data_IF_307918834591
#
_entry.id   IF_307918834591
#
_cell.length_a   1.000
_cell.length_b   1.000
_cell.length_c   1.000
_cell.angle_alpha   90.00
_cell.angle_beta   90.00
_cell.angle_gamma   90.00
#
_symmetry.space_group_name_H-M   'P 1'
#
loop_
_entity.id
_entity.type
_entity.pdbx_description
1 polymer ?
#
# COMPACT_ATOMS: atom_id res chain seq x y z
N UNK A 1 -14.31 -25.77 3.42
CA UNK A 1 -15.66 -26.14 3.67
C UNK A 1 -15.47 -26.16 5.25
N UNK A 2 -14.90 -25.13 6.01
CA UNK A 2 -14.67 -24.95 7.44
C UNK A 2 -15.93 -24.20 7.52
N UNK A 3 -16.59 -23.95 8.44
CA UNK A 3 -17.59 -23.56 9.44
C UNK A 3 -17.39 -23.10 10.66
N UNK A 4 -17.73 -21.65 11.31
CA UNK A 4 -17.93 -21.25 12.69
C UNK A 4 -16.32 -21.89 13.16
N UNK A 5 -15.41 -21.22 12.50
CA UNK A 5 -14.11 -21.70 12.88
C UNK A 5 -13.15 -19.97 12.78
N UNK A 6 -11.84 -20.55 13.34
CA UNK A 6 -10.94 -19.33 13.79
C UNK A 6 -9.60 -20.55 13.47
N UNK A 7 -9.28 -19.68 12.66
CA UNK A 7 -7.57 -20.64 11.61
C UNK A 7 -6.52 -19.97 10.87
N UNK A 8 -5.55 -20.48 10.72
CA UNK A 8 -4.71 -19.65 10.03
C UNK A 8 -3.62 -20.70 10.35
N UNK A 9 -2.49 -19.63 9.55
CA UNK A 9 -0.74 -20.23 9.51
C UNK A 9 0.22 -19.57 10.55
N UNK A 10 1.02 -19.77 11.38
CA UNK A 10 2.07 -19.57 11.66
C UNK A 10 3.22 -18.66 10.28
N UNK A 11 3.92 -17.78 10.75
CA UNK A 11 5.31 -17.24 10.09
C UNK A 11 6.32 -18.90 9.93
N UNK A 12 6.62 -18.94 8.67
CA UNK A 12 7.15 -20.33 8.36
C UNK A 12 7.15 -21.37 7.63
N UNK A 13 4.92 -20.98 7.83
CA UNK A 13 3.99 -22.13 7.52
C UNK A 13 3.77 -22.83 6.02
N UNK A 14 3.62 -21.47 5.57
CA UNK A 14 3.42 -21.47 3.73
C UNK A 14 4.67 -21.24 3.24
N UNK A 15 5.69 -20.79 3.60
CA UNK A 15 7.10 -20.14 2.97
C UNK A 15 6.52 -20.20 1.32
N UNK A 16 5.76 -19.06 0.80
CA UNK A 16 5.92 -18.80 -0.45
C UNK A 16 5.58 -20.15 -1.73
N UNK A 17 4.43 -21.00 -0.77
CA UNK A 17 3.54 -21.71 -1.34
C UNK A 17 2.45 -21.18 -1.72
N UNK A 18 1.65 -21.88 -2.84
CA UNK A 18 0.27 -21.42 -3.39
C UNK A 18 -0.56 -21.64 -2.33
N UNK A 19 -1.64 -20.72 -1.83
CA UNK A 19 -2.97 -21.35 -0.98
C UNK A 19 -4.15 -21.04 -1.23
N UNK A 20 -4.87 -22.35 -0.82
CA UNK A 20 -6.23 -22.32 -1.51
C UNK A 20 -7.41 -21.88 0.06
N UNK A 21 -8.45 -20.92 -0.35
CA UNK A 21 -9.13 -21.22 0.77
C UNK A 21 -10.27 -21.45 0.01
N UNK A 22 -11.57 -22.32 -0.17
CA UNK A 22 -12.81 -22.52 -0.58
C UNK A 22 -13.56 -23.07 0.53
N UNK A 23 -15.26 -22.51 0.12
CA UNK A 23 -16.11 -23.49 0.58
C UNK A 23 -16.03 -22.90 1.86
N UNK A 24 -15.83 -21.64 2.44
CA UNK A 24 -15.67 -20.85 4.33
C UNK A 24 -17.06 -20.04 4.73
N UNK A 25 -17.71 -20.46 5.54
CA UNK A 25 -18.85 -19.60 6.27
C UNK A 25 -18.22 -19.82 7.50
N UNK A 26 -18.78 -17.92 7.66
CA UNK A 26 -18.42 -17.34 9.53
C UNK A 26 -17.35 -17.77 9.99
N UNK A 27 -15.96 -17.64 9.34
CA UNK A 27 -14.48 -17.87 9.54
C UNK A 27 -13.88 -16.46 9.91
N UNK A 28 -13.02 -16.74 10.59
CA UNK A 28 -12.09 -15.81 10.81
C UNK A 28 -10.57 -16.89 10.13
N UNK A 29 -9.82 -16.27 8.78
CA UNK A 29 -8.65 -17.03 8.49
C UNK A 29 -7.39 -16.09 8.83
N UNK A 30 -6.41 -16.50 9.39
CA UNK A 30 -4.96 -15.71 9.59
C UNK A 30 -4.00 -16.44 8.88
N UNK A 31 -3.51 -15.94 7.86
CA UNK A 31 -2.50 -16.17 7.20
C UNK A 31 -1.33 -15.48 7.09
N UNK A 32 -0.15 -15.66 8.51
CA UNK A 32 0.94 -14.84 8.75
C UNK A 32 2.40 -14.95 7.79
N UNK A 33 1.90 -15.64 6.61
CA UNK A 33 3.30 -15.68 5.85
C UNK A 33 3.05 -15.10 4.47
N UNK A 34 4.01 -14.91 4.09
CA UNK A 34 4.38 -15.33 2.51
C UNK A 34 3.59 -16.24 1.89
N UNK A 35 2.85 -16.17 0.63
CA UNK A 35 2.58 -16.91 -0.30
C UNK A 35 2.43 -16.33 -1.74
N UNK A 36 2.70 -17.43 -2.89
CA UNK A 36 3.33 -17.14 -4.99
C UNK A 36 1.34 -16.70 -4.75
N UNK A 37 0.30 -17.12 -4.42
CA UNK A 37 -0.93 -16.69 -5.34
C UNK A 37 -1.58 -17.73 -4.05
N UNK A 38 -3.02 -16.43 -3.83
CA UNK A 38 -4.15 -17.02 -3.02
C UNK A 38 -5.21 -16.48 -4.19
N UNK A 39 -6.17 -18.30 -4.00
CA UNK A 39 -7.68 -17.97 -4.69
C UNK A 39 -8.96 -18.27 -3.18
N UNK A 40 -9.71 -17.63 -3.16
CA UNK A 40 -10.89 -17.25 -2.05
C UNK A 40 -11.84 -17.56 -2.81
N UNK A 41 -12.36 -18.66 -2.88
CA UNK A 41 -13.76 -19.21 -3.64
C UNK A 41 -15.10 -19.66 -2.59
N UNK A 42 -15.95 -18.98 -2.83
CA UNK A 42 -16.84 -19.18 -2.46
C UNK A 42 -17.60 -19.20 -1.11
N UNK A 43 -16.66 -18.46 -0.40
CA UNK A 43 -16.59 -17.75 1.16
C UNK A 43 -17.64 -17.08 1.53
N UNK A 44 -18.20 -16.91 2.67
CA UNK A 44 -19.44 -16.42 3.28
C UNK A 44 -19.33 -15.66 4.51
N UNK A 45 -19.41 -14.56 4.90
CA UNK A 45 -19.52 -14.01 6.26
C UNK A 45 -17.96 -14.18 6.55
N UNK A 46 -16.55 -14.37 6.03
CA UNK A 46 -15.11 -14.86 6.28
C UNK A 46 -14.53 -13.53 6.60
N UNK A 47 -13.49 -13.05 7.87
CA UNK A 47 -12.75 -12.25 7.94
C UNK A 47 -11.57 -13.36 7.82
N UNK A 48 -10.69 -12.27 6.72
CA UNK A 48 -9.37 -12.54 6.29
C UNK A 48 -7.79 -11.71 6.77
N UNK A 49 -7.21 -12.26 7.05
CA UNK A 49 -5.99 -11.78 6.99
C UNK A 49 -4.84 -12.71 6.09
N UNK A 50 -3.99 -11.92 4.89
CA UNK A 50 -3.44 -12.73 4.16
C UNK A 50 -2.10 -11.59 4.25
N UNK A 51 -0.96 -12.73 4.81
CA UNK A 51 0.54 -12.07 4.54
C UNK A 51 0.38 -11.98 2.95
N UNK A 52 2.04 -11.32 2.75
CA UNK A 52 2.23 -10.75 1.18
C UNK A 52 2.43 -11.82 -0.07
N UNK A 53 1.53 -11.69 -0.97
CA UNK A 53 1.46 -12.55 -1.74
C UNK A 53 2.19 -11.85 -3.06
N UNK A 54 3.40 -12.57 -3.73
CA UNK A 54 3.77 -12.67 -4.69
C UNK A 54 3.42 -12.67 -5.96
N UNK A 55 2.49 -12.83 -6.06
CA UNK A 55 1.11 -12.82 -7.00
C UNK A 55 0.01 -12.10 -6.86
N UNK A 56 -0.80 -12.71 -7.51
CA UNK A 56 -2.45 -12.60 -7.10
C UNK A 56 -2.78 -12.82 -6.38
N UNK A 57 -3.62 -12.38 -5.54
CA UNK A 57 -4.99 -12.45 -4.67
C UNK A 57 -6.48 -12.35 -5.69
N UNK A 58 -7.34 -13.79 -5.60
CA UNK A 58 -8.13 -13.89 -6.29
C UNK A 58 -9.74 -13.80 -5.42
N UNK A 59 -10.60 -13.30 -5.24
CA UNK A 59 -11.79 -13.51 -4.97
C UNK A 59 -12.90 -13.76 -6.24
N UNK A 60 -13.69 -14.78 -6.05
CA UNK A 60 -14.27 -15.70 -6.45
C UNK A 60 -15.89 -16.04 -6.02
N UNK A 61 -17.19 -15.46 -6.33
CA UNK A 61 -18.25 -15.89 -5.55
C UNK A 61 -18.27 -15.40 -4.04
N UNK A 62 -17.43 -14.65 -3.77
CA UNK A 62 -17.36 -14.04 -2.09
C UNK A 62 -18.28 -13.41 -1.95
N UNK A 63 -19.19 -13.29 -0.27
CA UNK A 63 -19.81 -12.26 0.12
C UNK A 63 -19.51 -12.23 1.64
N UNK A 64 -19.68 -11.01 2.18
CA UNK A 64 -20.18 -10.13 3.33
C UNK A 64 -19.04 -10.79 3.50
N UNK A 65 -17.46 -10.51 3.02
CA UNK A 65 -16.03 -10.92 3.88
C UNK A 65 -15.24 -9.86 4.02
N UNK A 66 -14.64 -9.41 5.04
CA UNK A 66 -13.55 -8.64 5.71
C UNK A 66 -12.20 -8.99 5.59
N UNK A 67 -11.09 -8.03 4.98
CA UNK A 67 -10.20 -8.35 4.68
C UNK A 67 -8.83 -7.55 5.07
N UNK A 68 -7.85 -7.94 5.54
CA UNK A 68 -6.64 -7.03 5.09
C UNK A 68 -5.49 -8.34 4.19
N UNK A 69 -4.69 -7.70 3.39
CA UNK A 69 -4.08 -8.27 2.45
C UNK A 69 -2.96 -7.85 1.24
N UNK A 70 -1.70 -8.14 1.66
CA UNK A 70 -1.16 -7.36 0.74
C UNK A 70 -0.70 -8.09 -0.99
N UNK A 71 -0.82 -7.95 -1.90
CA UNK A 71 -0.50 -8.45 -2.90
C UNK A 71 0.16 -8.27 -4.78
N UNK A 72 0.36 -8.42 -5.27
CA UNK A 72 1.03 -7.94 -6.53
C UNK A 72 -0.28 -7.73 -7.56
N UNK A 73 -1.04 -8.12 -7.20
CA UNK A 73 -2.02 -8.37 -8.75
C UNK A 73 -3.82 -8.80 -7.61
N UNK A 74 -4.76 -7.80 -7.60
CA UNK A 74 -5.79 -8.04 -6.52
C UNK A 74 -6.61 -8.09 -8.04
N UNK A 75 -7.57 -9.14 -7.33
CA UNK A 75 -8.46 -9.95 -8.61
C UNK A 75 -10.33 -10.04 -7.95
N UNK A 76 -11.33 -9.57 -8.72
CA UNK A 76 -12.39 -9.64 -7.70
C UNK A 76 -13.62 -9.73 -9.08
N UNK A 77 -14.21 -11.51 -8.81
CA UNK A 77 -15.35 -11.94 -9.47
C UNK A 77 -16.41 -11.98 -9.12
N UNK A 78 -18.13 -11.60 -9.20
CA UNK A 78 -18.99 -12.78 -8.75
C UNK A 78 -18.94 -12.11 -7.15
N UNK A 79 -18.76 -11.59 -6.79
CA UNK A 79 -18.74 -10.90 -5.02
C UNK A 79 -19.27 -10.01 -4.55
N UNK A 80 -20.06 -9.82 -3.16
CA UNK A 80 -20.70 -8.90 -3.08
C UNK A 80 -20.16 -8.74 -1.65
N UNK A 81 -20.12 -7.59 -1.37
CA UNK A 81 -19.83 -6.83 0.31
C UNK A 81 -19.12 -7.22 0.54
N UNK A 82 -17.13 -6.89 -0.02
CA UNK A 82 -16.47 -7.16 0.27
C UNK A 82 -15.81 -5.95 0.97
N UNK A 83 -15.10 -5.85 2.16
CA UNK A 83 -14.26 -4.47 2.58
C UNK A 83 -12.71 -5.10 2.76
N UNK A 84 -12.05 -4.46 2.21
CA UNK A 84 -10.54 -4.93 2.53
C UNK A 84 -9.82 -3.73 2.39
N UNK A 85 -8.72 -4.09 3.50
CA UNK A 85 -7.51 -2.93 3.61
C UNK A 85 -6.23 -3.91 3.04
N UNK A 86 -6.39 -2.83 1.89
CA UNK A 86 -5.06 -3.32 0.52
C UNK A 86 -3.57 -2.99 0.35
N UNK A 87 -2.91 -3.57 -0.05
CA UNK A 87 -1.84 -3.11 0.00
C UNK A 87 -1.82 -3.78 -1.42
N UNK A 88 -1.70 -2.92 -2.62
CA UNK A 88 -1.62 -3.97 -4.02
C UNK A 88 -0.85 -2.94 -5.12
N UNK A 89 0.75 -3.71 -5.98
CA UNK A 89 1.42 -2.82 -6.20
C UNK A 89 0.80 -2.47 -7.65
N UNK A 90 -0.45 -3.28 -8.11
CA UNK A 90 -0.81 -2.99 -9.53
C UNK A 90 -2.39 -2.71 -9.40
N UNK A 91 -2.92 -1.76 -10.40
CA UNK A 91 -4.18 -1.20 -10.29
C UNK A 91 -4.99 -2.55 -9.58
N UNK A 92 -5.83 -2.53 -8.86
CA UNK A 92 -6.80 -3.36 -8.36
C UNK A 92 -7.81 -3.92 -9.23
N UNK A 93 -8.49 -4.44 -9.81
CA UNK A 93 -9.62 -5.17 -10.35
C UNK A 93 -10.72 -5.18 -10.03
N UNK A 94 -12.49 -5.01 -10.61
CA UNK A 94 -13.28 -5.86 -10.10
C UNK A 94 -14.09 -6.09 -11.08
N UNK A 95 -14.95 -7.23 -11.08
CA UNK A 95 -15.55 -8.07 -12.32
C UNK A 95 -16.60 -8.42 -11.92
N UNK A 96 -17.93 -8.38 -12.39
CA UNK A 96 -19.35 -8.33 -11.64
C UNK A 96 -19.97 -8.81 -10.35
N UNK A 97 -19.50 -7.49 -9.90
CA UNK A 97 -19.01 -7.43 -8.21
C UNK A 97 -20.11 -6.28 -7.84
N UNK A 98 -20.53 -6.19 -6.70
CA UNK A 98 -21.06 -5.04 -5.91
C UNK A 98 -20.80 -4.94 -4.78
N UNK A 99 -21.01 -3.66 -4.47
CA UNK A 99 -20.07 -3.02 -2.40
C UNK A 99 -19.15 -3.41 -2.25
N UNK A 100 -17.91 -3.18 -3.35
CA UNK A 100 -16.54 -3.73 -2.95
C UNK A 100 -16.00 -2.08 -2.09
N UNK A 101 -15.58 -2.19 -0.51
CA UNK A 101 -14.85 -1.35 -0.17
C UNK A 101 -13.25 -1.52 -0.14
N UNK A 102 -12.38 -0.36 -0.06
CA UNK A 102 -10.89 -0.29 -0.30
C UNK A 102 -10.79 0.50 1.05
N UNK A 103 -9.59 0.44 1.60
CA UNK A 103 -8.61 0.61 2.48
C UNK A 103 -7.21 0.47 2.43
N UNK A 104 -6.31 1.34 3.00
CA UNK A 104 -4.87 1.52 2.65
C UNK A 104 -4.85 0.05 3.54
N UNK A 105 -3.86 -0.71 3.09
CA UNK A 105 -3.24 -1.90 4.22
C UNK A 105 -3.09 -1.23 5.63
N UNK A 106 -3.23 -1.57 7.03
CA UNK A 106 -2.54 -1.26 7.98
C UNK A 106 -2.50 -2.44 9.01
N UNK A 107 -1.20 -3.16 9.10
CA UNK A 107 -1.20 -3.78 10.05
C UNK A 107 0.17 -3.95 9.92
N UNK A 108 0.76 -4.63 11.14
CA UNK A 108 2.16 -5.11 11.69
C UNK A 108 2.44 -6.24 12.63
N UNK A 109 3.20 -6.91 11.76
CA UNK A 109 3.80 -8.14 12.95
C UNK A 109 5.19 -8.32 12.94
N UNK A 110 6.53 -8.80 13.94
CA UNK A 110 7.71 -8.82 13.68
C UNK A 110 8.50 -9.36 12.05
N UNK A 111 7.65 -10.16 12.10
CA UNK A 111 8.26 -11.09 10.55
C UNK A 111 7.64 -10.62 9.46
N UNK A 112 6.61 -9.47 9.47
CA UNK A 112 6.30 -9.27 8.29
C UNK A 112 6.97 -8.67 7.08
N UNK A 113 7.73 -7.54 7.54
CA UNK A 113 8.89 -7.38 6.99
C UNK A 113 9.35 -7.99 6.08
N UNK A 114 10.09 -9.13 6.27
CA UNK A 114 10.87 -10.10 5.52
C UNK A 114 9.86 -10.59 4.88
N UNK A 115 8.51 -10.80 5.40
CA UNK A 115 7.85 -11.44 4.01
C UNK A 115 7.65 -10.93 3.43
N UNK A 116 7.28 -9.39 3.16
CA UNK A 116 6.97 -8.68 1.70
C UNK A 116 8.31 -8.59 0.78
N UNK A 117 9.89 -8.72 1.78
CA UNK A 117 10.87 -8.78 1.01
C UNK A 117 10.84 -9.81 -0.06
N UNK A 118 10.63 -11.13 0.51
CA UNK A 118 10.06 -12.71 0.24
C UNK A 118 9.16 -12.84 -0.56
N UNK A 119 8.39 -12.15 -0.74
CA UNK A 119 7.22 -11.76 -1.67
C UNK A 119 7.76 -11.26 -3.07
N UNK A 120 8.65 -10.26 -2.65
CA UNK A 120 9.58 -9.30 -3.90
C UNK A 120 8.22 -7.89 -4.07
N UNK A 121 7.86 -7.71 -2.74
CA UNK A 121 6.68 -6.47 -2.63
C UNK A 121 7.49 -5.66 -2.15
N UNK A 122 7.35 -3.97 -3.24
CA UNK A 122 7.32 -2.75 -2.49
C UNK A 122 6.65 -2.11 -1.48
N UNK A 123 6.78 -1.94 -0.15
CA UNK A 123 5.55 -1.47 1.06
C UNK A 123 5.54 0.14 0.47
N UNK A 124 6.39 0.32 -0.52
CA UNK A 124 6.12 1.73 -1.57
C UNK A 124 5.12 1.94 -2.69
N UNK A 125 5.06 0.77 -2.88
CA UNK A 125 4.24 0.37 -3.98
C UNK A 125 2.55 -0.11 -3.96
N UNK A 126 1.87 1.14 -3.86
CA UNK A 126 0.62 0.67 -3.42
C UNK A 126 -0.62 1.72 -4.33
N UNK A 127 -1.09 0.79 -4.72
CA UNK A 127 -2.21 1.69 -5.70
C UNK A 127 -3.67 1.20 -5.33
N UNK A 128 -3.64 1.17 -3.74
CA UNK A 128 -5.11 0.60 -3.43
C UNK A 128 -6.64 1.12 -3.47
N UNK A 129 -6.27 2.40 -3.95
CA UNK A 129 -7.56 3.39 -4.34
C UNK A 129 -7.44 3.56 -5.45
N UNK A 130 -7.03 2.73 -6.74
CA UNK A 130 -7.37 3.49 -7.99
C UNK A 130 -7.69 1.78 -8.74
N UNK A 131 -9.13 2.12 -8.44
CA UNK A 131 -10.09 0.51 -8.62
C UNK A 131 -10.23 0.74 -10.42
N UNK A 132 -9.74 -0.47 -11.64
CA UNK A 132 -10.77 -1.09 -12.26
C UNK A 132 -11.94 -1.86 -12.36
N UNK A 133 -12.75 -1.36 -12.54
CA UNK A 133 -14.50 -1.97 -12.66
C UNK A 133 -14.73 -2.39 -13.95
N UNK A 134 -14.40 -3.70 -14.99
CA UNK A 134 -15.00 -4.02 -15.72
C UNK A 134 -16.63 -4.21 -16.44
N UNK A 135 -17.59 -4.14 -15.45
CA UNK A 135 -19.02 -4.25 -15.20
C UNK A 135 -19.18 -3.14 -15.28
N UNK A 136 -19.09 -1.74 -15.03
CA UNK A 136 -19.52 -0.73 -14.47
C UNK A 136 -21.46 -0.58 -14.77
N UNK A 137 -21.80 -0.26 -13.59
CA UNK A 137 -23.26 0.08 -14.08
C UNK A 137 -23.70 1.54 -14.10
N UNK A 138 -24.12 1.87 -15.48
CA UNK A 138 -25.20 3.60 -15.48
C UNK A 138 -25.91 3.98 -14.10
N UNK A 139 -25.20 5.06 -13.35
CA UNK A 139 -25.53 6.19 -12.52
C UNK A 139 -25.27 5.19 -10.61
N UNK A 140 -24.66 4.05 -10.90
CA UNK A 140 -24.60 3.26 -9.52
C UNK A 140 -22.68 3.05 -9.84
N UNK A 141 -21.88 3.02 -8.51
CA UNK A 141 -20.87 2.80 -8.29
C UNK A 141 -20.79 1.18 -7.34
N UNK A 142 -20.05 0.36 -7.93
CA UNK A 142 -19.85 -1.00 -7.27
C UNK A 142 -18.49 -1.20 -6.69
N UNK A 143 -18.03 -0.29 -6.45
CA UNK A 143 -17.02 0.07 -5.74
C UNK A 143 -17.24 1.58 -4.72
N UNK A 144 -16.30 1.59 -3.54
CA UNK A 144 -16.04 2.73 -2.65
C UNK A 144 -15.15 2.75 -1.73
N UNK A 145 -14.45 3.46 -1.14
CA UNK A 145 -13.27 3.95 -0.60
C UNK A 145 -14.07 3.68 0.85
N UNK A 146 -13.37 2.72 2.18
CA UNK A 146 -13.92 3.12 3.28
C UNK A 146 -13.50 4.29 3.63
N UNK A 147 -14.04 4.82 5.10
CA UNK A 147 -13.92 5.97 5.92
C UNK A 147 -12.54 6.24 6.21
N UNK A 148 -12.10 6.86 6.20
CA UNK A 148 -10.63 7.42 6.37
C UNK A 148 -10.60 7.06 8.39
N UNK A 149 -11.56 7.05 9.12
CA UNK A 149 -11.83 7.29 10.44
C UNK A 149 -11.88 5.78 10.84
N UNK A 150 -12.28 4.40 9.61
CA UNK A 150 -12.27 3.32 10.20
C UNK A 150 -11.18 2.55 10.71
N UNK A 151 -11.36 2.03 11.71
CA UNK A 151 -10.76 1.19 12.87
C UNK A 151 -10.55 0.00 12.41
N UNK A 152 -9.08 -0.15 12.09
CA UNK A 152 -9.08 -1.51 11.33
C UNK A 152 -9.62 -2.98 12.01
N UNK A 153 -9.61 -2.81 13.27
CA UNK A 153 -10.11 -4.39 14.11
C UNK A 153 -11.61 -4.46 14.12
N UNK A 154 -12.35 -3.70 13.88
CA UNK A 154 -13.64 -3.34 14.02
C UNK A 154 -14.47 -4.40 12.47
N UNK A 155 -13.10 -4.45 11.90
CA UNK A 155 -13.53 -5.21 10.35
C UNK A 155 -12.38 -6.34 10.57
N UNK A 156 -11.48 -6.36 10.89
CA UNK A 156 -10.51 -7.79 10.86
C UNK A 156 -9.50 -7.60 12.15
N UNK A 157 -10.45 -8.14 13.18
CA UNK A 157 -9.87 -8.08 14.43
C UNK A 157 -8.46 -8.90 14.92
N UNK A 158 -8.29 -8.91 15.83
CA UNK A 158 -7.05 -9.44 16.02
C UNK A 158 -7.33 -11.08 16.59
N UNK A 159 -6.56 -12.26 16.07
CA UNK A 159 -6.83 -13.59 16.34
C UNK A 159 -6.91 -14.23 17.73
N UNK A 160 -7.92 -14.79 18.50
CA UNK A 160 -7.95 -14.99 19.73
C UNK A 160 -7.23 -16.21 20.16
N UNK A 161 -7.38 -17.32 19.16
CA UNK A 161 -6.91 -18.29 19.55
C UNK A 161 -5.57 -18.47 19.76
N UNK A 162 -5.05 -19.43 21.23
CA UNK A 162 -3.48 -19.40 21.97
C UNK A 162 -2.60 -19.19 20.41
N UNK A 163 -3.14 -20.80 19.71
CA UNK A 163 -1.50 -20.74 18.67
C UNK A 163 -1.70 -19.35 18.07
N UNK A 164 -2.77 -19.07 17.81
CA UNK A 164 -2.23 -17.35 16.85
C UNK A 164 -1.60 -15.85 17.16
N UNK A 165 -2.04 -16.68 18.96
CA UNK A 165 -1.42 -15.14 19.80
C UNK A 165 0.08 -15.13 19.68
N UNK A 166 0.68 -16.12 19.05
CA UNK A 166 1.92 -16.27 18.89
C UNK A 166 2.46 -15.16 18.08
N UNK A 167 1.70 -14.56 16.94
CA UNK A 167 2.20 -13.40 16.36
C UNK A 167 2.06 -11.74 17.29
N UNK A 168 2.63 -11.34 17.28
CA UNK A 168 2.42 -9.94 17.96
C UNK A 168 2.28 -9.06 17.05
N UNK A 169 1.31 -8.66 16.84
CA UNK A 169 0.04 -8.00 15.93
C UNK A 169 -0.20 -6.61 16.40
N UNK A 170 0.28 -5.67 15.31
CA UNK A 170 -0.22 -4.18 15.79
C UNK A 170 -1.00 -3.68 14.49
N UNK A 171 -2.61 -3.14 14.86
CA UNK A 171 -2.89 -2.23 13.60
C UNK A 171 -2.64 -0.90 14.12
N UNK A 172 -2.17 -0.65 14.95
CA UNK A 172 -1.59 1.16 14.79
C UNK A 172 -1.20 1.48 13.53
N UNK A 173 -1.53 2.89 12.91
CA UNK A 173 -1.34 3.41 11.97
C UNK A 173 0.17 3.53 11.87
N UNK A 174 0.88 3.84 13.04
CA UNK A 174 2.05 4.69 12.97
C UNK A 174 3.36 3.38 12.91
N UNK A 175 2.34 1.91 13.36
CA UNK A 175 3.45 0.87 13.59
C UNK A 175 2.94 0.02 12.00
N UNK A 176 2.50 0.59 10.84
CA UNK A 176 1.77 -0.68 10.05
C UNK A 176 3.18 -0.26 8.90
N UNK A 177 3.36 -1.69 8.59
CA UNK A 177 4.64 -2.15 7.76
C UNK A 177 4.36 -1.16 5.81
N UNK A 178 3.37 -0.84 5.97
CA UNK A 178 2.80 -0.04 4.46
C UNK A 178 2.50 1.10 5.51
N UNK A 179 3.08 2.29 4.56
CA UNK A 179 2.96 3.59 4.54
C UNK A 179 0.83 4.06 4.49
N UNK A 180 0.49 4.16 5.44
CA UNK A 180 -0.99 4.46 5.29
C UNK A 180 -1.22 5.65 4.40
N UNK A 181 -1.52 5.40 3.15
CA UNK A 181 -1.72 6.59 2.14
C UNK A 181 -2.75 7.07 1.88
N UNK A 182 -3.26 8.08 1.59
CA UNK A 182 -4.64 8.64 1.43
C UNK A 182 -5.31 8.22 -0.10
N UNK A 183 -4.10 7.90 -1.32
CA UNK A 183 -4.63 7.55 -2.04
C UNK A 183 -5.10 8.63 -3.69
N UNK A 184 -6.34 7.73 -3.81
CA UNK A 184 -7.28 8.62 -4.72
C UNK A 184 -8.75 9.65 -3.82
N UNK A 185 -8.20 9.34 -2.31
CA UNK A 185 -9.30 10.55 -1.45
C UNK A 185 -9.23 12.16 -1.80
N UNK A 186 -9.85 12.47 -2.09
CA UNK A 186 -10.34 14.08 -1.76
C UNK A 186 -9.43 14.71 -1.18
N UNK A 187 -8.62 15.52 -1.53
CA UNK A 187 -8.09 16.36 -1.07
C UNK A 187 -8.63 17.87 -0.77
N UNK A 188 -7.76 17.85 1.00
CA UNK A 188 -8.81 19.59 1.43
C UNK A 188 -7.08 20.64 0.88
N UNK A 189 -6.47 20.39 0.43
CA UNK A 189 -5.21 21.78 0.11
C UNK A 189 -5.12 20.79 -1.67
N UNK A 190 -4.64 22.01 -2.72
CA UNK A 190 -4.17 21.98 -3.78
C UNK A 190 -2.77 21.63 -3.92
N UNK A 191 -1.71 21.91 -2.83
CA UNK A 191 -0.83 22.03 -2.43
C UNK A 191 0.37 20.38 -2.64
N UNK A 192 0.22 20.19 -3.30
CA UNK A 192 1.42 19.17 -3.19
C UNK A 192 2.88 19.11 -2.87
N UNK A 193 3.90 18.21 -2.41
CA UNK A 193 5.11 18.07 -2.33
C UNK A 193 5.58 17.24 -2.53
N UNK A 194 6.76 16.81 -3.67
CA UNK A 194 7.32 15.71 -4.28
C UNK A 194 8.50 15.61 -3.12
N UNK A 195 8.81 14.17 -2.44
CA UNK A 195 10.31 13.88 -2.08
C UNK A 195 10.78 12.79 -2.76
N UNK A 196 11.88 12.81 -3.47
CA UNK A 196 12.46 11.66 -3.72
C UNK A 196 13.96 11.51 -2.77
N UNK A 197 13.67 10.01 -2.49
CA UNK A 197 15.21 9.52 -1.76
C UNK A 197 15.69 8.60 -2.62
N UNK A 198 16.94 8.65 -2.38
CA UNK A 198 18.16 7.95 -3.31
C UNK A 198 18.48 6.17 -2.68
N UNK A 199 18.57 5.50 -3.20
CA UNK A 199 18.80 4.17 -2.47
C UNK A 199 20.25 4.00 -1.46
N UNK A 200 19.94 3.49 -0.60
CA UNK A 200 21.03 3.64 0.21
C UNK A 200 20.63 2.71 1.70
N UNK A 201 20.99 2.34 2.79
CA UNK A 201 20.96 1.33 4.10
C UNK A 201 20.26 1.98 5.11
N UNK A 202 19.94 3.21 4.67
CA UNK A 202 18.99 3.95 5.62
C UNK A 202 17.80 4.62 5.18
N UNK A 203 17.89 4.26 3.77
CA UNK A 203 16.46 5.26 2.94
C UNK A 203 15.37 4.60 3.50
N UNK A 204 14.64 3.81 3.86
CA UNK A 204 13.64 2.79 4.22
C UNK A 204 13.52 3.91 5.20
N UNK A 205 13.99 3.64 6.29
CA UNK A 205 14.00 4.37 8.06
C UNK A 205 14.42 5.47 7.80
N UNK A 206 14.91 6.85 6.76
CA UNK A 206 14.41 7.83 6.59
C UNK A 206 13.07 8.52 5.56
N UNK A 207 12.66 7.67 4.80
CA UNK A 207 11.12 7.70 4.32
C UNK A 207 10.26 7.75 5.56
N UNK A 208 10.33 6.67 6.38
CA UNK A 208 9.46 6.72 7.70
C UNK A 208 9.35 7.91 8.12
N UNK A 209 10.86 8.03 8.76
CA UNK A 209 10.81 9.22 9.28
C UNK A 209 10.25 10.95 8.98
N UNK A 210 10.45 10.61 8.00
CA UNK A 210 9.87 11.98 7.20
C UNK A 210 8.55 11.56 6.84
N UNK A 211 7.89 10.70 6.81
CA UNK A 211 6.09 9.93 6.95
C UNK A 211 5.83 10.74 7.88
N UNK A 212 6.52 10.33 9.22
CA UNK A 212 6.10 10.67 10.71
C UNK A 212 6.43 12.13 11.15
N UNK A 213 6.84 12.69 10.40
CA UNK A 213 7.14 14.11 10.67
C UNK A 213 6.12 14.96 10.13
N UNK A 214 5.89 14.64 9.03
CA UNK A 214 5.13 15.24 8.34
C UNK A 214 3.55 14.83 8.55
N UNK A 215 3.51 14.06 8.86
CA UNK A 215 1.65 13.65 9.35
C UNK A 215 1.68 14.06 10.73
N UNK A 216 2.59 14.20 11.63
CA UNK A 216 2.95 14.73 12.69
C UNK A 216 2.40 16.19 12.88
N UNK A 217 3.02 16.79 11.67
CA UNK A 217 2.53 18.00 11.59
C UNK A 217 1.39 18.56 10.94
N UNK A 218 0.50 17.33 10.86
CA UNK A 218 -0.62 17.25 9.84
C UNK A 218 -0.96 17.68 8.47
N UNK A 219 0.13 17.21 7.75
CA UNK A 219 0.39 17.09 6.31
C UNK A 219 -0.25 15.20 5.80
N UNK A 220 -0.49 15.34 5.09
CA UNK A 220 -1.00 14.15 4.39
C UNK A 220 -0.05 13.51 3.34
N UNK A 221 0.34 11.83 3.53
CA UNK A 221 0.73 11.17 2.90
C UNK A 221 -0.27 11.01 1.42
N UNK A 222 0.15 11.48 0.79
CA UNK A 222 -1.14 10.89 -0.76
C UNK A 222 -0.58 9.90 -1.09
N UNK A 223 0.47 9.80 -1.63
CA UNK A 223 1.42 8.11 -2.44
C UNK A 223 2.39 8.00 -2.13
N UNK A 224 3.48 7.08 -2.42
CA UNK A 224 4.20 6.07 -2.56
C UNK A 224 4.80 5.57 -3.79
N UNK A 225 6.09 6.01 -4.25
CA UNK A 225 6.76 4.52 -5.00
C UNK A 225 7.91 4.22 -4.93
N UNK A 226 8.16 3.13 -5.06
CA UNK A 226 10.00 2.48 -5.49
C UNK A 226 10.09 2.00 -7.00
N UNK A 227 11.02 2.45 -7.61
CA UNK A 227 11.13 3.17 -8.90
C UNK A 227 12.98 2.85 -9.54
N UNK A 228 13.49 2.05 -10.39
CA UNK A 228 14.57 2.70 -10.98
C UNK A 228 14.63 3.89 -11.80
N UNK A 229 15.53 4.70 -11.66
CA UNK A 229 15.01 5.91 -12.16
C UNK A 229 16.17 6.05 -12.95
N UNK A 230 16.40 6.09 -14.40
CA UNK A 230 17.52 6.75 -15.34
C UNK A 230 17.83 8.19 -15.34
N UNK A 231 18.63 8.15 -15.80
CA UNK A 231 19.44 9.69 -16.14
C UNK A 231 18.80 10.78 -16.68
N UNK A 232 17.67 10.47 -17.97
CA UNK A 232 16.79 10.99 -18.90
C UNK A 232 15.31 11.52 -17.38
N UNK A 233 15.05 10.15 -16.38
CA UNK A 233 13.90 10.78 -15.88
C UNK A 233 14.46 11.58 -14.93
N UNK A 234 15.49 11.18 -14.29
CA UNK A 234 15.85 12.59 -13.47
C UNK A 234 16.30 13.87 -14.01
N UNK A 235 16.96 14.25 -15.09
CA UNK A 235 16.25 15.48 -15.91
C UNK A 235 15.13 16.34 -15.96
N UNK A 236 14.03 14.92 -16.18
CA UNK A 236 12.75 15.56 -16.32
C UNK A 236 12.09 15.89 -15.22
N UNK A 237 12.36 15.17 -14.26
CA UNK A 237 11.98 15.77 -12.65
C UNK A 237 12.51 16.59 -12.25
N UNK A 238 14.04 16.56 -11.79
CA UNK A 238 14.56 17.78 -10.89
C UNK A 238 15.06 18.94 -12.05
N UNK A 239 15.16 18.99 -13.18
CA UNK A 239 14.98 19.88 -14.01
C UNK A 239 16.48 20.10 -13.65
N UNK A 240 16.97 21.64 -13.85
CA UNK A 240 18.49 21.76 -13.57
C UNK A 240 18.85 21.25 -11.65
N UNK A 241 18.12 20.69 -11.19
CA UNK A 241 19.05 20.18 -10.03
C UNK A 241 19.25 18.70 -9.70
N UNK A 242 19.09 17.90 -11.21
CA UNK A 242 19.51 16.47 -11.83
C UNK A 242 20.69 16.73 -11.77
N UNK A 243 21.81 17.58 -11.77
CA UNK A 243 23.61 16.85 -12.06
C UNK A 243 23.61 16.42 -10.29
N UNK A 244 23.20 17.04 -9.24
CA UNK A 244 23.47 16.75 -8.00
C UNK A 244 22.76 15.40 -7.66
N UNK A 245 22.06 14.57 -8.73
CA UNK A 245 21.55 13.53 -8.05
C UNK A 245 21.88 12.00 -8.87
N UNK A 246 22.44 12.76 -10.24
CA UNK A 246 22.60 11.63 -11.12
C UNK A 246 24.14 10.56 -10.87
N UNK A 247 24.68 11.11 -9.79
CA UNK A 247 25.52 9.37 -9.53
C UNK A 247 25.34 9.18 -8.47
N UNK A 248 23.63 9.38 -7.95
CA UNK A 248 22.82 8.59 -6.66
C UNK A 248 22.19 6.98 -7.22
N UNK A 249 21.89 7.48 -8.72
CA UNK A 249 20.80 6.83 -9.20
C UNK A 249 20.74 5.27 -9.24
N UNK A 250 22.23 5.26 -9.63
CA UNK A 250 22.67 3.61 -10.03
C UNK A 250 22.91 2.91 -8.70
N UNK A 251 23.01 3.24 -7.61
CA UNK A 251 22.83 2.71 -6.32
C UNK A 251 21.62 1.96 -6.11
N UNK A 252 20.48 1.87 -7.00
CA UNK A 252 19.48 1.18 -7.08
C UNK A 252 18.11 2.70 -7.22
N UNK A 253 16.83 1.01 -6.75
CA UNK A 253 15.58 2.32 -7.07
C UNK A 253 15.58 3.33 -5.94
N UNK A 254 14.89 4.28 -6.33
CA UNK A 254 14.62 5.31 -5.51
C UNK A 254 13.38 5.63 -4.65
N UNK A 255 12.72 6.28 -3.66
CA UNK A 255 11.50 6.01 -3.07
C UNK A 255 11.13 7.14 -3.48
N UNK A 256 9.97 7.59 -3.65
CA UNK A 256 9.19 9.04 -3.60
C UNK A 256 7.96 9.04 -2.95
N UNK A 257 7.70 9.91 -2.03
CA UNK A 257 6.91 10.23 -1.26
C UNK A 257 6.22 11.65 -1.67
N UNK A 258 4.66 12.02 -2.57
CA UNK A 258 3.97 12.85 -2.03
C UNK A 258 3.07 13.14 -0.86
N UNK A 259 3.70 14.16 -0.72
CA UNK A 259 2.24 14.84 0.87
C UNK A 259 1.59 15.76 0.03
N UNK A 260 0.81 16.43 0.64
CA UNK A 260 -0.23 17.70 0.28
C UNK A 260 -0.90 17.83 1.66
N UNK A 261 -0.79 19.32 1.76
CA UNK A 261 -1.71 20.24 2.64
C UNK A 261 -1.28 21.75 2.17
N UNK A 262 -1.51 22.83 2.83
CA UNK A 262 -1.75 23.97 2.93
C UNK A 262 0.08 24.65 3.82
N UNK A 263 1.19 24.77 2.82
CA UNK A 263 2.92 24.77 3.23
C UNK A 263 3.10 23.38 3.44
N UNK A 264 2.69 22.58 2.39
CA UNK A 264 3.44 21.18 2.18
C UNK A 264 4.93 21.60 1.82
N UNK A 265 5.25 21.95 0.88
CA UNK A 265 6.64 22.55 0.28
C UNK A 265 7.38 22.65 1.41
N UNK A 266 7.28 24.19 2.34
CA UNK A 266 7.94 24.90 3.33
C UNK A 266 7.98 23.85 4.28
N UNK A 267 7.15 23.30 5.14
CA UNK A 267 6.84 22.15 5.86
C UNK A 267 8.12 21.16 5.81
N UNK A 268 8.14 20.65 4.61
CA UNK A 268 9.09 19.66 4.03
C UNK A 268 10.43 19.78 4.27
N UNK A 269 10.32 21.08 3.68
CA UNK A 269 11.86 21.40 3.75
C UNK A 269 12.90 21.45 4.51
N UNK A 270 12.21 22.48 5.82
CA UNK A 270 12.08 22.82 7.28
C UNK A 270 12.74 21.38 7.54
N UNK A 271 11.92 20.12 7.63
CA UNK A 271 12.10 19.24 8.22
C UNK A 271 13.80 18.53 7.15
N UNK A 272 13.64 18.64 6.08
CA UNK A 272 14.34 17.96 5.62
C UNK A 272 15.82 18.17 6.12
N UNK A 273 15.83 19.58 6.54
CA UNK A 273 16.64 20.58 6.30
C UNK A 273 17.56 20.09 8.14
N UNK A 274 16.75 20.56 8.74
CA UNK A 274 16.84 20.22 10.06
C UNK A 274 17.28 18.61 10.50
N UNK A 275 16.69 17.38 9.99
CA UNK A 275 16.89 16.42 10.51
C UNK A 275 17.89 15.45 9.25
N UNK A 276 18.00 15.58 8.10
CA UNK A 276 18.31 14.88 7.19
C UNK A 276 19.27 15.79 6.99
N UNK A 277 20.41 16.52 7.58
CA UNK A 277 21.42 17.52 7.02
C UNK A 277 23.11 16.25 6.25
N UNK A 278 23.23 16.61 5.77
CA UNK A 278 23.72 15.86 5.05
C UNK A 278 23.63 14.68 4.08
N UNK A 279 22.28 14.11 4.23
CA UNK A 279 21.52 13.32 3.31
C UNK A 279 20.56 14.12 2.08
N UNK A 280 21.55 13.37 1.14
CA UNK A 280 20.94 13.95 -0.54
C UNK A 280 19.45 13.44 -0.62
N UNK A 281 18.72 14.48 -0.68
CA UNK A 281 17.12 13.78 -1.48
C UNK A 281 16.80 15.07 -2.35
N UNK A 282 15.91 14.71 -3.16
CA UNK A 282 15.16 15.99 -3.60
C UNK A 282 13.82 16.37 -2.96
N UNK A 283 13.58 17.78 -3.17
CA UNK A 283 12.49 17.77 -2.59
C UNK A 283 11.83 19.11 -3.48
N UNK A 284 10.28 19.32 -3.80
CA UNK A 284 9.92 20.02 -4.59
C UNK A 284 10.46 21.61 -4.03
N UNK A 285 10.70 22.19 -4.77
CA UNK A 285 11.26 24.06 -4.29
C UNK A 285 10.30 24.88 -4.03
N UNK A 286 9.05 24.73 -4.84
CA UNK A 286 8.21 25.68 -4.60
C UNK A 286 6.59 24.80 -4.49
N UNK A 287 5.46 25.67 -3.94
CA UNK A 287 4.10 25.29 -4.29
C UNK A 287 3.47 24.99 -6.15
N UNK A 288 4.44 26.05 -6.75
CA UNK A 288 4.06 26.27 -7.97
C UNK A 288 4.61 25.42 -8.83
N UNK A 289 6.07 24.53 -8.48
CA UNK A 289 6.34 23.71 -9.48
C UNK A 289 6.31 22.19 -8.93
N UNK A 290 5.67 22.23 -7.81
CA UNK A 290 5.56 20.68 -6.84
C UNK A 290 4.41 20.03 -7.67
N UNK A 291 3.29 20.44 -7.94
CA UNK A 291 2.47 19.72 -9.30
C UNK A 291 3.16 18.81 -10.38
N UNK A 292 4.07 19.53 -11.08
CA UNK A 292 4.81 19.28 -12.39
C UNK A 292 6.00 18.41 -12.21
N UNK A 293 6.27 18.28 -11.07
CA UNK A 293 7.73 17.59 -10.05
C UNK A 293 6.60 16.11 -9.90
N UNK A 294 5.45 16.02 -9.33
CA UNK A 294 4.68 14.87 -8.75
C UNK A 294 4.19 14.29 -10.26
N UNK A 295 3.81 14.98 -11.45
CA UNK A 295 3.30 14.63 -12.72
C UNK A 295 4.32 13.92 -12.98
N UNK A 296 5.45 14.98 -13.81
CA UNK A 296 6.59 14.30 -14.17
C UNK A 296 7.03 12.83 -13.24
N UNK A 297 7.27 12.73 -12.31
CA UNK A 297 7.50 11.28 -11.52
C UNK A 297 6.81 10.49 -11.88
N UNK A 298 5.39 10.48 -11.49
CA UNK A 298 4.24 9.68 -11.35
C UNK A 298 4.08 8.91 -13.29
N UNK A 299 4.70 10.24 -14.12
CA UNK A 299 4.46 9.85 -15.17
C UNK A 299 5.40 8.68 -16.17
N UNK A 300 6.64 8.46 -15.57
CA UNK A 300 7.44 7.72 -15.74
C UNK A 300 7.65 6.56 -14.89
N UNK A 301 6.78 6.64 -13.89
CA UNK A 301 6.81 5.40 -13.00
C UNK A 301 6.51 4.48 -13.85
N UNK A 302 4.82 5.04 -14.23
CA UNK A 302 3.53 4.39 -14.66
C UNK A 302 4.50 3.49 -16.27
N UNK A 303 5.17 4.24 -16.98
CA UNK A 303 5.38 3.64 -18.00
C UNK A 303 6.42 2.30 -17.66
N UNK A 304 7.06 2.87 -17.09
CA UNK A 304 8.15 1.54 -16.53
C UNK A 304 7.66 0.45 -15.89
N UNK A 305 6.53 0.77 -15.07
CA UNK A 305 5.96 -0.55 -14.46
C UNK A 305 4.66 -1.04 -15.32
N UNK A 306 4.39 0.11 -16.26
CA UNK A 306 2.63 -0.69 -16.78
C UNK A 306 3.24 -1.47 -18.24
N UNK A 307 4.83 -2.30 -18.40
CA UNK A 307 5.17 -3.11 -19.04
C UNK A 307 5.38 -4.88 -18.10
#
# INVERSE_FOLDING_TARGET
GLKDETVGRLPGQVAGQQFLIQDCENCNIYIFDHSATITIDDCTNCVIFLGPVKGSVFFRNCRDCKCTLACQQFRVRDCRKLEVFLCCATQPIIESSTNIKFGCFQWYYPELAFQFKDAALSIFNNTWSNIHDFTPVSGELNWSLLPEDTVVQDHVPLPTTEELKAVRVSTEANRSIVPVSRGQRQKSSDESCLVVLFAGDYTIANARKLIDEMVGKGFFLVQTKEVSMKAEDAQRVFGEKAPDFLPLLNKGPVIALEFNGDGAVEGCQLIVSEIFNGTKMFVSESKETASGDVDSFYNFADIQMGI
#
